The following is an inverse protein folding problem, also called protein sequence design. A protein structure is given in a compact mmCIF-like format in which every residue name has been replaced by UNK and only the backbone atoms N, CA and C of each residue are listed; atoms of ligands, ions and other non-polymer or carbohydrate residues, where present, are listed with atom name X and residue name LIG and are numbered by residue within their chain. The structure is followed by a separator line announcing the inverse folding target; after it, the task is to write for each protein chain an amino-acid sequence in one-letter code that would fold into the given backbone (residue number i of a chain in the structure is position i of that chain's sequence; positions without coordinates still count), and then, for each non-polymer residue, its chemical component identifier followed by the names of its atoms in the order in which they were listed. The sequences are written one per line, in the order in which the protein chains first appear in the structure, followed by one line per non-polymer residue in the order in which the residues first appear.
data_IF_999168036233
#
_entry.id   IF_999168036233
#
_cell.length_a   1.000
_cell.length_b   1.000
_cell.length_c   1.000
_cell.angle_alpha   90.00
_cell.angle_beta   90.00
_cell.angle_gamma   90.00
#
_symmetry.space_group_name_H-M   'P 1'
#
loop_
_entity.id
_entity.type
_entity.pdbx_description
1 polymer ?
#
# COMPACT_ATOMS: atom_id res chain seq x y z
N UNK A 1 3.35 -27.35 -0.78
CA UNK A 1 3.97 -26.58 -2.24
C UNK A 1 4.68 -28.16 -2.13
N UNK A 2 5.76 -28.23 -1.70
CA UNK A 2 6.96 -29.26 -2.55
C UNK A 2 6.40 -30.71 -2.74
N UNK A 3 5.08 -31.06 -1.39
CA UNK A 3 4.71 -32.59 -1.72
C UNK A 3 2.91 -31.99 -3.18
N UNK A 4 2.72 -30.81 -3.49
CA UNK A 4 2.34 -30.66 -4.79
C UNK A 4 2.83 -31.18 -5.98
N UNK A 5 4.20 -30.55 -5.56
CA UNK A 5 5.46 -30.79 -6.72
C UNK A 5 5.62 -32.20 -6.84
N UNK A 6 6.26 -32.52 -6.00
CA UNK A 6 6.21 -34.17 -6.18
C UNK A 6 5.02 -35.00 -6.81
N UNK A 7 3.67 -34.26 -6.23
CA UNK A 7 2.67 -35.28 -6.78
C UNK A 7 2.69 -34.87 -8.37
N UNK A 8 2.67 -33.79 -8.64
CA UNK A 8 2.45 -33.49 -10.00
C UNK A 8 3.64 -34.22 -10.95
N UNK A 9 4.81 -34.29 -10.77
CA UNK A 9 6.06 -35.19 -11.34
C UNK A 9 5.88 -36.47 -11.34
N UNK A 10 5.08 -36.88 -10.66
CA UNK A 10 4.62 -38.31 -10.63
C UNK A 10 3.24 -38.52 -12.25
N UNK A 11 3.20 -37.66 -12.15
CA UNK A 11 1.84 -37.64 -12.98
C UNK A 11 2.23 -38.24 -14.23
N UNK A 12 1.73 -38.84 -15.25
CA UNK A 12 2.01 -39.35 -16.50
C UNK A 12 1.47 -38.51 -17.69
N UNK A 13 0.39 -38.02 -16.88
CA UNK A 13 -0.33 -37.67 -18.09
C UNK A 13 -1.05 -36.24 -17.23
N UNK A 14 -0.48 -34.73 -18.51
CA UNK A 14 -1.25 -33.83 -17.67
C UNK A 14 -2.37 -33.31 -18.58
N UNK A 15 -3.21 -32.56 -17.46
CA UNK A 15 -4.52 -32.11 -18.38
C UNK A 15 -4.22 -30.71 -18.16
N UNK A 16 -5.22 -29.85 -18.42
CA UNK A 16 -5.31 -28.39 -18.02
C UNK A 16 -5.45 -27.91 -16.63
N UNK A 17 -6.66 -28.89 -16.25
CA UNK A 17 -7.08 -28.32 -14.65
C UNK A 17 -5.66 -28.55 -13.88
N UNK A 18 -5.17 -29.72 -13.71
CA UNK A 18 -3.95 -30.22 -13.35
C UNK A 18 -2.29 -28.87 -13.31
N UNK A 19 -2.36 -28.47 -14.48
CA UNK A 19 -1.44 -27.92 -15.12
C UNK A 19 -2.30 -26.26 -14.63
N UNK A 20 -3.46 -25.99 -14.53
CA UNK A 20 -3.82 -24.69 -13.82
C UNK A 20 -3.75 -24.52 -12.47
N UNK A 21 -3.78 -26.16 -11.81
CA UNK A 21 -4.10 -26.07 -10.22
C UNK A 21 -2.56 -25.75 -9.88
N UNK A 22 -1.84 -25.92 -10.33
CA UNK A 22 -0.04 -25.88 -10.13
C UNK A 22 0.82 -24.81 -10.35
N UNK A 23 0.28 -24.17 -11.65
CA UNK A 23 0.80 -22.32 -12.00
C UNK A 23 0.49 -21.75 -10.87
N UNK A 24 -0.97 -21.83 -10.55
CA UNK A 24 -1.87 -20.98 -9.23
C UNK A 24 -0.75 -21.21 -8.22
N UNK A 25 -0.45 -22.28 -7.91
CA UNK A 25 0.06 -22.82 -6.60
C UNK A 25 1.26 -22.05 -6.33
N UNK A 26 2.44 -22.19 -8.24
CA UNK A 26 3.50 -21.39 -8.04
C UNK A 26 3.41 -20.04 -7.88
N UNK A 27 2.64 -19.33 -8.28
CA UNK A 27 1.83 -18.06 -8.57
C UNK A 27 1.57 -17.21 -6.96
N UNK A 28 0.74 -17.99 -6.14
CA UNK A 28 0.44 -17.89 -4.64
C UNK A 28 1.98 -18.37 -4.11
N UNK A 29 2.79 -18.99 -3.93
CA UNK A 29 4.06 -19.41 -3.34
C UNK A 29 5.11 -18.29 -4.14
N UNK A 30 5.10 -16.82 -4.51
CA UNK A 30 6.23 -16.83 -4.88
C UNK A 30 7.19 -17.67 -5.59
N UNK A 31 6.50 -18.17 -6.12
CA UNK A 31 7.50 -19.04 -7.49
C UNK A 31 7.24 -18.63 -8.92
N UNK A 32 7.25 -17.48 -9.11
CA UNK A 32 7.22 -16.53 -10.13
C UNK A 32 7.56 -17.12 -11.93
N UNK A 33 9.00 -17.96 -11.36
CA UNK A 33 9.53 -18.13 -12.33
C UNK A 33 9.35 -19.55 -13.00
N UNK A 34 8.68 -20.45 -11.89
CA UNK A 34 8.39 -22.11 -12.15
C UNK A 34 6.72 -22.01 -12.70
N UNK A 35 6.23 -21.25 -12.14
CA UNK A 35 4.98 -21.08 -12.79
C UNK A 35 5.10 -20.91 -14.49
N UNK A 36 5.95 -19.74 -15.12
CA UNK A 36 6.16 -19.39 -15.99
C UNK A 36 6.27 -20.53 -17.10
N UNK A 37 7.77 -21.14 -15.98
CA UNK A 37 8.15 -22.32 -17.32
C UNK A 37 7.31 -23.37 -17.11
N UNK A 38 6.33 -23.87 -16.05
CA UNK A 38 5.82 -24.54 -16.38
C UNK A 38 4.08 -24.30 -17.66
N UNK A 39 4.16 -23.25 -17.51
CA UNK A 39 3.41 -22.46 -18.54
C UNK A 39 3.44 -22.42 -20.22
N UNK A 40 4.90 -22.45 -19.97
CA UNK A 40 5.60 -22.71 -21.25
C UNK A 40 6.11 -24.38 -21.62
N UNK A 41 6.12 -25.03 -20.99
CA UNK A 41 5.53 -26.63 -20.76
C UNK A 41 4.38 -26.98 -21.29
N UNK A 42 3.12 -26.47 -20.81
CA UNK A 42 2.16 -26.35 -20.77
C UNK A 42 2.03 -26.77 -22.70
N UNK A 43 2.04 -25.43 -22.85
CA UNK A 43 1.83 -24.66 -24.68
C UNK A 43 2.52 -26.11 -25.56
N UNK A 44 4.61 -26.12 -24.92
CA UNK A 44 5.63 -27.54 -25.54
C UNK A 44 4.01 -28.68 -25.77
N UNK A 45 3.89 -29.06 -24.64
CA UNK A 45 3.07 -30.45 -24.98
C UNK A 45 1.50 -30.34 -25.24
N UNK A 46 0.99 -29.03 -26.05
CA UNK A 46 -0.02 -28.51 -26.94
C UNK A 46 -1.16 -28.97 -25.40
N UNK A 47 -1.19 -28.91 -24.56
CA UNK A 47 -2.31 -28.40 -23.71
C UNK A 47 -2.67 -27.58 -23.92
N UNK A 48 -4.17 -26.98 -23.88
CA UNK A 48 -4.40 -25.93 -24.47
C UNK A 48 -5.00 -24.65 -22.97
N UNK A 49 -4.58 -23.81 -23.19
CA UNK A 49 -4.25 -23.05 -21.37
C UNK A 49 -5.70 -22.49 -21.27
N UNK A 50 -6.01 -22.50 -20.01
CA UNK A 50 -6.93 -21.77 -19.67
C UNK A 50 -6.95 -20.43 -19.41
N UNK A 51 -8.43 -19.38 -19.11
CA UNK A 51 -8.48 -17.74 -18.75
C UNK A 51 -7.28 -17.64 -17.47
N UNK A 52 -7.52 -19.03 -16.74
CA UNK A 52 -7.36 -18.75 -15.22
C UNK A 52 -5.61 -19.18 -14.98
N UNK A 53 -5.38 -19.62 -16.05
CA UNK A 53 -3.77 -20.18 -16.37
C UNK A 53 -2.88 -18.66 -16.88
N UNK A 54 -3.40 -17.93 -17.73
CA UNK A 54 -3.01 -16.61 -17.92
C UNK A 54 -3.18 -15.44 -16.46
N UNK A 55 -4.33 -15.49 -16.45
CA UNK A 55 -4.55 -15.21 -15.24
C UNK A 55 -3.67 -15.07 -14.24
N UNK A 56 -3.71 -16.22 -13.73
CA UNK A 56 -2.39 -16.64 -12.74
C UNK A 56 -1.11 -16.24 -13.30
N UNK A 57 -0.35 -16.45 -13.87
CA UNK A 57 1.07 -15.68 -14.64
C UNK A 57 0.53 -14.24 -14.24
N UNK A 58 -0.27 -13.25 -14.96
CA UNK A 58 -0.50 -11.78 -14.74
C UNK A 58 0.23 -11.65 -13.37
N UNK A 59 -0.79 -12.08 -12.42
CA UNK A 59 -0.72 -12.02 -10.81
C UNK A 59 0.51 -11.92 -10.32
N UNK A 60 1.54 -13.11 -10.61
CA UNK A 60 2.88 -13.65 -10.17
C UNK A 60 3.70 -12.39 -11.35
N UNK A 61 3.77 -12.26 -12.64
CA UNK A 61 4.56 -10.96 -13.16
C UNK A 61 4.45 -9.87 -12.36
N UNK A 62 3.52 -8.96 -11.89
CA UNK A 62 3.18 -8.44 -11.05
C UNK A 62 4.06 -7.93 -9.72
N UNK A 63 4.81 -9.05 -9.32
CA UNK A 63 5.18 -9.50 -8.34
C UNK A 63 6.47 -9.55 -8.61
N UNK A 64 7.31 -10.86 -9.01
CA UNK A 64 8.39 -11.23 -9.08
C UNK A 64 9.05 -11.67 -10.33
N UNK A 65 8.19 -10.81 -11.40
CA UNK A 65 9.13 -10.87 -12.79
C UNK A 65 8.55 -10.05 -13.27
N UNK A 66 9.60 -9.60 -14.22
CA UNK A 66 9.86 -8.23 -14.60
C UNK A 66 8.74 -8.09 -15.97
N UNK A 67 8.15 -6.86 -16.22
CA UNK A 67 7.17 -6.49 -17.22
C UNK A 67 7.02 -7.09 -18.42
N UNK A 68 8.56 -7.37 -18.98
CA UNK A 68 8.89 -8.12 -20.13
C UNK A 68 8.12 -8.98 -20.40
N UNK A 69 8.01 -10.21 -19.11
CA UNK A 69 7.31 -11.50 -19.14
C UNK A 69 5.72 -11.29 -19.39
N UNK A 70 5.41 -9.95 -18.81
CA UNK A 70 3.72 -9.52 -19.04
C UNK A 70 3.83 -9.16 -20.05
N UNK A 71 4.17 -8.89 -20.83
CA UNK A 71 4.64 -7.79 -22.54
C UNK A 71 4.24 -9.42 -23.44
N UNK A 72 5.14 -10.37 -23.36
CA UNK A 72 5.21 -11.46 -23.57
C UNK A 72 3.64 -12.30 -23.35
N UNK A 73 3.43 -12.61 -22.36
CA UNK A 73 1.93 -13.34 -21.99
C UNK A 73 0.39 -11.98 -22.70
N UNK A 74 0.95 -11.05 -22.85
CA UNK A 74 -0.33 -9.65 -23.69
C UNK A 74 0.07 -10.39 -24.98
N UNK A 75 0.95 -10.12 -25.46
CA UNK A 75 1.08 -10.74 -26.98
C UNK A 75 0.46 -12.49 -27.33
N UNK A 76 0.52 -13.05 -26.28
CA UNK A 76 -0.02 -14.38 -26.70
C UNK A 76 -1.64 -14.32 -26.24
N UNK A 77 -2.13 -13.55 -25.96
CA UNK A 77 -3.54 -13.33 -25.57
C UNK A 77 -4.31 -13.70 -26.82
N UNK A 78 -4.34 -12.51 -27.59
CA UNK A 78 -4.99 -12.85 -28.69
C UNK A 78 -4.55 -14.40 -29.72
N UNK A 79 -3.24 -15.13 -29.62
CA UNK A 79 -3.20 -16.11 -30.23
C UNK A 79 -3.98 -17.51 -29.49
N UNK A 80 -4.18 -17.01 -27.93
CA UNK A 80 -4.97 -17.87 -27.02
C UNK A 80 -6.76 -17.78 -27.48
N UNK A 81 -7.36 -17.18 -27.83
CA UNK A 81 -8.46 -16.44 -28.10
C UNK A 81 -9.08 -15.79 -26.72
N UNK A 82 -8.14 -15.03 -26.26
CA UNK A 82 -9.31 -14.13 -24.65
C UNK A 82 -8.71 -12.85 -25.17
N UNK A 83 -8.88 -12.34 -26.03
CA UNK A 83 -8.63 -11.05 -26.71
C UNK A 83 -10.13 -10.36 -25.87
N UNK A 84 -11.41 -11.35 -25.35
CA UNK A 84 -12.82 -10.55 -25.03
C UNK A 84 -12.92 -11.34 -23.87
N UNK A 85 -11.95 -11.81 -23.04
CA UNK A 85 -12.42 -12.26 -21.79
C UNK A 85 -12.15 -11.81 -20.60
N UNK A 86 -12.72 -11.11 -19.99
CA UNK A 86 -12.71 -10.21 -18.73
C UNK A 86 -11.79 -10.57 -17.43
N UNK A 87 -11.46 -11.98 -17.23
CA UNK A 87 -10.31 -12.31 -16.33
C UNK A 87 -9.03 -11.82 -16.86
N UNK A 88 -9.25 -12.24 -18.13
CA UNK A 88 -7.70 -12.01 -18.84
C UNK A 88 -7.23 -10.67 -18.57
N UNK A 89 -8.38 -9.78 -18.92
CA UNK A 89 -8.39 -8.29 -19.31
C UNK A 89 -8.45 -7.53 -17.79
N UNK A 90 -8.58 -8.33 -16.88
CA UNK A 90 -8.53 -7.81 -15.45
C UNK A 90 -7.41 -7.57 -14.83
N UNK A 91 -6.68 -9.14 -15.26
CA UNK A 91 -5.46 -9.06 -15.27
C UNK A 91 -4.29 -8.63 -15.35
N UNK A 92 -4.50 -8.18 -17.10
CA UNK A 92 -3.86 -7.22 -17.67
C UNK A 92 -3.74 -5.77 -17.41
N UNK A 93 -4.79 -5.09 -16.89
CA UNK A 93 -5.29 -3.89 -15.88
C UNK A 93 -4.60 -4.16 -14.74
N UNK A 94 -4.56 -4.90 -13.46
CA UNK A 94 -4.02 -5.24 -12.75
C UNK A 94 -2.35 -4.85 -12.96
N UNK A 95 -1.88 -6.17 -13.95
CA UNK A 95 -0.39 -6.14 -14.02
C UNK A 95 0.05 -4.84 -14.82
N UNK A 96 -0.48 -4.11 -15.58
CA UNK A 96 0.34 -2.93 -16.21
C UNK A 96 -0.10 -1.98 -15.16
N UNK A 97 -1.03 -1.96 -14.24
CA UNK A 97 -1.48 -1.10 -13.50
C UNK A 97 -0.19 -0.60 -12.03
N UNK A 98 0.19 -2.19 -11.65
CA UNK A 98 1.20 -2.20 -10.75
C UNK A 98 2.57 -2.03 -10.78
N UNK A 99 2.74 -2.02 -12.29
CA UNK A 99 4.12 -1.32 -13.00
C UNK A 99 4.07 -0.10 -13.12
N UNK A 100 3.12 0.49 -13.10
CA UNK A 100 3.11 2.18 -13.52
C UNK A 100 2.41 2.35 -14.58
N UNK A 101 2.55 1.46 -15.91
CA UNK A 101 2.06 1.69 -16.84
C UNK A 101 0.41 1.76 -16.92
N UNK A 102 -0.16 2.96 -16.67
CA UNK A 102 -1.53 3.58 -16.28
C UNK A 102 -2.29 3.95 -17.44
N UNK A 103 -0.99 3.99 -19.00
CA UNK A 103 -1.54 4.74 -19.95
C UNK A 103 -2.66 3.03 -20.59
N UNK A 104 -1.63 1.88 -20.30
CA UNK A 104 -1.68 0.73 -20.95
C UNK A 104 -2.84 0.31 -20.30
N UNK A 105 -2.80 0.22 -18.64
CA UNK A 105 -3.72 -0.18 -18.41
C UNK A 105 -5.08 0.26 -18.61
N UNK A 106 -5.04 1.68 -18.53
CA UNK A 106 -6.96 2.43 -18.89
C UNK A 106 -7.06 1.97 -20.91
N UNK A 107 -5.82 1.73 -21.49
CA UNK A 107 -5.92 1.35 -22.67
C UNK A 107 -7.36 -0.17 -22.86
N UNK A 108 -6.74 -0.97 -22.13
CA UNK A 108 -7.18 -2.24 -21.85
C UNK A 108 -8.23 -2.03 -21.67
N UNK A 109 -8.63 -1.37 -20.25
CA UNK A 109 -9.82 -1.42 -19.56
C UNK A 109 -11.38 -0.70 -20.56
N UNK A 110 -10.36 0.26 -21.24
CA UNK A 110 -11.28 1.17 -22.36
C UNK A 110 -11.67 0.09 -23.59
N UNK A 111 -11.00 -0.43 -23.29
CA UNK A 111 -11.30 -1.47 -24.90
C UNK A 111 -11.70 -2.74 -24.39
N UNK A 112 -12.15 -3.08 -23.29
CA UNK A 112 -13.14 -4.19 -22.44
C UNK A 112 -14.43 -3.72 -23.25
N UNK A 113 -15.01 -4.86 -24.05
CA UNK A 113 -16.31 -4.99 -24.11
C UNK A 113 -17.54 -4.97 -23.24
N UNK A 114 -17.04 -6.02 -21.98
CA UNK A 114 -17.84 -6.20 -21.18
C UNK A 114 -16.82 -5.87 -19.32
N UNK A 115 -17.93 -4.61 -18.74
CA UNK A 115 -16.62 -4.49 -18.01
C UNK A 115 -17.67 -4.83 -16.78
N UNK A 116 -17.37 -5.99 -15.64
CA UNK A 116 -17.91 -5.71 -14.46
C UNK A 116 -17.80 -4.51 -13.42
N UNK A 117 -18.13 -5.42 -12.22
CA UNK A 117 -17.21 -4.56 -10.92
C UNK A 117 -16.02 -4.86 -10.87
N UNK A 118 -15.61 -6.22 -10.86
CA UNK A 118 -14.05 -6.20 -10.41
C UNK A 118 -13.54 -5.29 -11.79
N UNK A 119 -13.98 -5.24 -13.14
CA UNK A 119 -13.19 -4.44 -13.91
C UNK A 119 -12.94 -3.21 -13.53
N UNK A 120 -14.03 -2.19 -12.98
CA UNK A 120 -13.79 -1.41 -12.36
C UNK A 120 -13.11 -0.99 -10.86
N UNK A 121 -13.10 -1.97 -10.34
CA UNK A 121 -12.44 -1.92 -8.97
C UNK A 121 -10.91 -2.13 -9.27
N UNK A 122 -10.33 -3.11 -10.52
CA UNK A 122 -9.21 -2.91 -10.68
C UNK A 122 -8.20 -1.87 -11.24
N UNK A 123 -8.94 -1.11 -12.35
CA UNK A 123 -8.28 -0.32 -12.56
C UNK A 123 -8.48 1.27 -11.83
N UNK A 124 -9.64 1.70 -10.86
CA UNK A 124 -9.87 2.50 -9.70
C UNK A 124 -8.89 2.33 -8.77
N UNK A 125 -8.47 0.60 -8.18
CA UNK A 125 -7.23 0.69 -7.36
C UNK A 125 -6.23 1.11 -8.17
N UNK A 126 -5.64 0.73 -9.35
CA UNK A 126 -3.91 0.47 -9.77
C UNK A 126 -4.02 2.30 -10.04
N UNK A 127 -4.78 2.91 -10.39
CA UNK A 127 -5.11 4.61 -10.46
C UNK A 127 -4.78 5.23 -9.29
N UNK A 128 -5.18 4.87 -7.90
CA UNK A 128 -5.15 5.06 -6.56
C UNK A 128 -3.86 5.08 -6.07
N UNK A 129 -3.25 4.02 -6.52
CA UNK A 129 -2.13 3.48 -5.57
C UNK A 129 -0.68 4.53 -6.77
N UNK A 130 -1.16 4.95 -7.78
CA UNK A 130 -0.68 6.07 -8.53
C UNK A 130 -1.07 7.29 -8.51
N UNK A 131 -1.49 7.60 -6.71
CA UNK A 131 -1.88 8.99 -6.48
C UNK A 131 -2.60 9.88 -8.11
N UNK A 132 -3.30 8.67 -8.99
CA UNK A 132 -4.42 9.25 -9.86
C UNK A 132 -5.90 9.97 -9.49
N UNK A 133 -5.37 10.63 -8.44
CA UNK A 133 -7.07 10.74 -8.04
C UNK A 133 -8.31 11.49 -8.71
N UNK A 134 -8.16 12.43 -9.40
CA UNK A 134 -9.16 12.89 -10.23
C UNK A 134 -9.41 11.73 -10.79
N UNK A 135 -8.58 10.82 -11.91
CA UNK A 135 -9.15 9.84 -12.79
C UNK A 135 -10.08 8.89 -11.48
N UNK A 136 -9.85 8.54 -10.75
CA UNK A 136 -10.08 7.58 -9.81
C UNK A 136 -11.56 8.13 -9.13
N UNK A 137 -11.91 9.10 -8.92
CA UNK A 137 -13.20 9.87 -8.76
C UNK A 137 -14.38 10.10 -10.13
N UNK A 138 -13.36 10.48 -11.12
CA UNK A 138 -14.21 10.58 -12.28
C UNK A 138 -14.73 8.73 -12.61
N UNK A 139 -13.82 8.09 -12.47
CA UNK A 139 -14.14 6.89 -12.86
C UNK A 139 -15.64 5.98 -11.96
N UNK A 140 -15.93 6.67 -10.66
CA UNK A 140 -16.44 6.20 -9.51
C UNK A 140 -17.72 7.03 -10.08
N UNK A 141 -17.56 8.19 -10.14
CA UNK A 141 -18.47 9.29 -11.16
C UNK A 141 -19.26 8.34 -12.22
N UNK A 142 -18.56 7.81 -12.97
CA UNK A 142 -19.11 7.13 -13.91
C UNK A 142 -20.08 5.83 -14.10
N UNK A 143 -19.23 4.97 -12.92
CA UNK A 143 -19.53 3.95 -12.28
C UNK A 143 -21.25 4.19 -11.47
N UNK A 144 -20.98 5.01 -10.98
CA UNK A 144 -22.62 5.53 -10.58
C UNK A 144 -23.77 5.74 -11.43
N UNK A 145 -23.06 5.91 -12.44
CA UNK A 145 -24.47 6.55 -13.66
C UNK A 145 -24.93 4.74 -14.57
N UNK A 146 -23.97 4.08 -13.94
CA UNK A 146 -23.97 2.83 -14.82
C UNK A 146 -25.59 2.01 -14.38
N UNK A 147 -26.37 1.75 -15.05
CA UNK A 147 -27.50 1.18 -14.27
C UNK A 147 -26.99 -0.55 -13.61
N UNK A 148 -27.52 -1.13 -12.71
CA UNK A 148 -27.36 -2.27 -12.34
C UNK A 148 -26.30 -2.61 -11.27
N UNK A 149 -25.30 -1.52 -11.79
CA UNK A 149 -23.79 -1.39 -10.66
C UNK A 149 -23.83 -0.55 -9.56
N UNK A 150 -23.81 -1.42 -8.13
CA UNK A 150 -23.87 -0.56 -7.23
C UNK A 150 -22.05 -0.79 -6.82
N UNK A 151 -21.55 0.28 -6.05
CA UNK A 151 -20.25 0.25 -5.17
C UNK A 151 -20.38 -0.74 -4.67
N UNK A 152 -18.96 -1.50 -3.97
CA UNK A 152 -19.31 -2.49 -3.43
C UNK A 152 -18.17 -2.56 -2.08
N UNK A 153 -17.36 -3.35 -1.28
CA UNK A 153 -16.35 -2.91 -0.32
C UNK A 153 -15.12 -2.48 -0.91
N UNK A 154 -14.94 -2.93 -1.95
CA UNK A 154 -13.69 -3.03 -2.96
C UNK A 154 -13.79 -1.41 -3.33
N UNK A 155 -14.87 -1.12 -4.01
CA UNK A 155 -14.94 -0.03 -4.68
C UNK A 155 -14.84 1.26 -3.92
N UNK A 156 -15.34 1.13 -2.62
CA UNK A 156 -15.25 2.03 -1.72
C UNK A 156 -14.12 2.40 -1.23
N UNK A 157 -13.63 1.53 -0.85
CA UNK A 157 -12.03 1.40 -0.02
C UNK A 157 -11.53 2.29 -1.36
N UNK A 158 -11.56 1.49 -2.71
CA UNK A 158 -10.42 2.23 -3.42
C UNK A 158 -10.82 4.29 -3.54
N UNK A 159 -11.86 4.64 -3.73
CA UNK A 159 -12.48 5.51 -3.28
C UNK A 159 -11.71 6.19 -2.54
N UNK A 160 -12.03 6.08 -0.96
CA UNK A 160 -11.95 6.55 0.30
C UNK A 160 -10.28 6.57 0.45
N UNK A 161 -9.27 5.39 -0.07
CA UNK A 161 -8.24 5.88 -0.44
C UNK A 161 -7.75 6.78 -1.69
N UNK A 162 -8.16 7.39 -2.67
CA UNK A 162 -8.02 8.11 -3.44
C UNK A 162 -7.91 9.43 -2.92
N UNK A 163 -9.60 9.82 -1.82
CA UNK A 163 -9.37 10.82 -0.99
C UNK A 163 -8.65 11.07 -0.30
N UNK A 164 -7.59 9.99 0.32
CA UNK A 164 -7.06 9.93 1.72
C UNK A 164 -5.56 10.56 1.08
N UNK A 165 -5.25 10.07 -0.43
CA UNK A 165 -4.30 10.56 -0.96
C UNK A 165 -4.36 12.03 -1.50
N UNK A 166 -5.49 12.05 -2.05
CA UNK A 166 -5.76 13.42 -2.68
C UNK A 166 -6.15 14.60 -1.50
N UNK A 167 -5.64 13.87 0.05
CA UNK A 167 -6.15 15.02 0.98
C UNK A 167 -8.36 15.95 0.42
N UNK A 168 -8.62 14.85 0.00
CA UNK A 168 -10.31 15.37 -0.28
C UNK A 168 -11.34 15.16 0.92
N UNK A 169 -10.92 15.78 1.90
CA UNK A 169 -11.77 15.25 3.37
C UNK A 169 -12.86 15.51 3.53
N UNK A 170 -13.40 16.59 2.62
CA UNK A 170 -15.19 16.63 2.69
C UNK A 170 -15.83 15.73 1.99
N UNK A 171 -15.40 15.36 0.79
CA UNK A 171 -15.80 14.36 -0.08
C UNK A 171 -15.66 12.63 0.39
N UNK A 172 -14.55 12.52 1.04
CA UNK A 172 -14.29 11.82 1.62
C UNK A 172 -15.41 11.12 2.99
N UNK A 173 -15.70 11.98 3.53
CA UNK A 173 -16.71 11.67 5.09
C UNK A 173 -17.81 11.60 4.16
N UNK A 174 -18.31 12.87 3.41
CA UNK A 174 -19.87 12.01 2.49
C UNK A 174 -19.64 10.85 2.23
N UNK A 175 -18.63 10.70 1.18
CA UNK A 175 -18.58 9.07 0.61
C UNK A 175 -19.13 7.93 2.03
N UNK A 176 -17.55 8.26 3.18
CA UNK A 176 -18.08 7.19 4.49
C UNK A 176 -19.09 7.28 4.76
N UNK A 177 -20.02 8.26 4.72
CA UNK A 177 -21.40 8.52 5.38
C UNK A 177 -22.70 8.09 4.73
N UNK A 178 -22.14 7.76 3.48
CA UNK A 178 -23.45 7.34 2.37
C UNK A 178 -23.27 5.61 2.42
N UNK A 179 -22.26 5.44 2.85
CA UNK A 179 -21.63 3.70 2.52
C UNK A 179 -23.04 2.83 2.50
N UNK A 180 -23.55 2.84 4.29
CA UNK A 180 -24.34 2.32 4.59
C UNK A 180 -25.93 2.24 4.07
N UNK A 181 -26.12 4.08 3.81
CA UNK A 181 -27.61 4.19 3.67
C UNK A 181 -27.95 4.49 1.89
N UNK A 182 -26.72 4.80 1.20
CA UNK A 182 -27.01 4.73 -0.42
C UNK A 182 -26.40 3.81 -1.14
N UNK A 183 -25.45 2.75 -0.29
CA UNK A 183 -25.08 1.85 -1.18
C UNK A 183 -25.10 0.58 -0.65
N UNK A 184 -25.78 0.53 0.95
CA UNK A 184 -25.96 -0.75 1.36
C UNK A 184 -24.52 -1.77 1.98
N UNK A 185 -23.81 -0.87 1.42
CA UNK A 185 -22.41 -1.18 2.04
C UNK A 185 -22.22 -1.02 3.67
N UNK A 186 -21.90 -1.98 4.60
CA UNK A 186 -21.34 -1.53 6.16
C UNK A 186 -19.75 -1.31 6.12
N UNK A 187 -19.45 0.01 6.61
CA UNK A 187 -18.28 0.64 6.89
C UNK A 187 -17.65 -1.13 7.41
N UNK A 188 -15.97 -1.29 6.60
CA UNK A 188 -15.22 -2.06 7.36
C UNK A 188 -14.11 -1.45 8.03
N UNK A 189 -12.82 -2.67 8.67
CA UNK A 189 -11.77 -1.86 9.26
C UNK A 189 -11.29 -0.68 8.58
N UNK A 190 -10.89 -1.25 6.92
CA UNK A 190 -10.32 -0.56 6.38
C UNK A 190 -10.71 0.42 6.00
N UNK A 191 -12.30 1.07 5.65
CA UNK A 191 -13.10 2.14 5.67
C UNK A 191 -12.91 3.52 6.79
N UNK A 192 -12.80 2.29 7.80
CA UNK A 192 -12.37 3.24 9.43
C UNK A 192 -10.93 4.23 9.08
N UNK A 193 -10.25 3.16 9.15
CA UNK A 193 -8.54 3.17 8.57
C UNK A 193 -8.34 4.45 7.39
N UNK A 194 -8.86 4.52 6.54
CA UNK A 194 -8.60 5.39 5.43
C UNK A 194 -9.07 6.90 6.22
N UNK A 195 -10.37 7.03 6.22
CA UNK A 195 -10.68 8.26 6.77
C UNK A 195 -9.90 8.61 7.96
N UNK A 196 -9.81 7.94 9.42
CA UNK A 196 -8.82 8.08 10.23
C UNK A 196 -7.61 8.32 9.37
N UNK A 197 -6.72 8.17 8.65
CA UNK A 197 -5.22 8.54 8.62
C UNK A 197 -5.60 9.39 7.52
N UNK A 198 -6.88 10.24 7.10
CA UNK A 198 -7.27 10.99 5.71
C UNK A 198 -7.53 12.22 6.94
N UNK A 199 -8.05 12.05 8.36
CA UNK A 199 -8.33 12.98 9.09
C UNK A 199 -7.21 13.57 9.89
N UNK A 200 -6.36 12.45 10.14
CA UNK A 200 -4.88 12.68 10.49
C UNK A 200 -4.56 13.29 9.61
N UNK A 201 -4.02 12.99 8.87
CA UNK A 201 -2.93 14.28 7.39
C UNK A 201 -3.85 15.45 7.43
N UNK A 202 -4.63 15.92 7.50
CA UNK A 202 -5.47 17.00 7.58
C UNK A 202 -5.33 17.71 8.80
N UNK A 203 -4.93 16.88 9.57
CA UNK A 203 -4.75 17.75 11.19
C UNK A 203 -5.76 17.83 11.88
N UNK A 204 -7.26 17.19 11.39
CA UNK A 204 -8.25 17.25 12.36
C UNK A 204 -8.69 16.03 13.19
N UNK A 205 -7.45 16.06 14.28
CA UNK A 205 -7.27 15.29 15.25
C UNK A 205 -8.48 14.64 15.86
N UNK A 206 -9.31 15.49 16.29
CA UNK A 206 -10.11 15.50 17.61
C UNK A 206 -10.98 14.46 16.47
N UNK A 207 -11.80 14.79 15.02
CA UNK A 207 -12.58 14.14 14.83
C UNK A 207 -12.25 12.92 13.98
N UNK A 208 -10.71 12.27 13.80
CA UNK A 208 -9.67 11.70 13.72
C UNK A 208 -9.73 10.27 15.04
N UNK A 209 -10.48 11.25 16.27
CA UNK A 209 -10.07 10.36 17.58
C UNK A 209 -11.42 9.85 17.47
N UNK A 210 -12.42 11.07 17.45
CA UNK A 210 -13.86 10.32 17.74
C UNK A 210 -14.11 9.52 16.74
N UNK A 211 -14.00 9.18 15.71
CA UNK A 211 -14.17 8.05 14.77
C UNK A 211 -13.81 6.64 15.59
N UNK A 212 -12.35 6.85 15.87
CA UNK A 212 -12.16 5.41 16.72
C UNK A 212 -12.82 5.14 17.55
N UNK A 213 -12.96 6.08 18.27
CA UNK A 213 -13.87 5.65 19.53
C UNK A 213 -15.39 4.97 19.61
N UNK A 214 -15.97 6.00 18.59
CA UNK A 214 -17.02 4.98 18.12
C UNK A 214 -16.95 3.85 17.05
N UNK A 215 -16.26 3.58 16.22
CA UNK A 215 -15.80 2.16 15.45
C UNK A 215 -16.64 1.14 16.09
N UNK A 216 -17.13 -0.05 15.42
CA UNK A 216 -17.12 -1.00 15.99
C UNK A 216 -16.01 -2.16 16.13
N UNK A 217 -15.15 -1.62 15.65
CA UNK A 217 -13.70 -2.83 15.51
C UNK A 217 -12.73 -2.53 16.68
N UNK A 218 -12.26 -3.60 17.03
CA UNK A 218 -10.91 -3.38 18.04
C UNK A 218 -10.02 -2.68 17.41
N UNK A 219 -9.48 -1.31 17.48
CA UNK A 219 -8.82 -0.73 17.06
C UNK A 219 -6.99 -1.50 16.90
N UNK A 220 -7.08 -1.41 15.84
CA UNK A 220 -5.56 -1.81 15.61
C UNK A 220 -4.18 -0.99 15.93
N UNK A 221 -3.03 -1.31 15.69
CA UNK A 221 -2.15 -0.60 16.24
C UNK A 221 -1.23 0.39 15.30
N UNK A 222 -2.17 0.35 14.23
CA UNK A 222 -1.64 0.84 12.51
C UNK A 222 -2.11 2.33 12.62
N UNK A 223 -4.11 2.12 13.22
CA UNK A 223 -4.53 3.08 13.15
C UNK A 223 -4.28 3.88 14.19
N UNK A 224 -3.52 3.58 15.52
CA UNK A 224 -3.34 4.64 16.35
C UNK A 224 -2.07 5.35 15.90
N UNK A 225 -1.00 4.16 15.33
CA UNK A 225 0.26 5.02 15.00
C UNK A 225 -0.04 5.91 13.83
N UNK A 226 -0.56 5.91 12.58
CA UNK A 226 -0.95 7.04 12.00
C UNK A 226 -1.67 7.88 12.63
N UNK A 227 -2.39 8.67 13.56
CA UNK A 227 -2.59 9.42 14.54
C UNK A 227 -1.66 10.12 15.12
N UNK A 228 -0.72 9.24 15.90
CA UNK A 228 0.76 9.89 16.53
C UNK A 228 1.43 9.97 15.67
N UNK A 229 1.57 10.14 14.37
CA UNK A 229 2.69 10.82 13.55
C UNK A 229 2.23 11.83 13.17
N UNK A 230 0.48 12.23 13.04
CA UNK A 230 -0.19 13.06 12.88
C UNK A 230 -0.08 14.09 13.92
N UNK A 231 -0.45 13.67 15.04
CA UNK A 231 -0.24 14.45 16.28
C UNK A 231 1.13 15.24 16.63
N UNK A 232 2.66 14.43 16.50
CA UNK A 232 3.84 15.02 16.22
C UNK A 232 4.02 16.30 15.36
N UNK A 233 3.22 16.08 13.98
CA UNK A 233 3.31 17.73 13.36
C UNK A 233 1.81 18.39 14.05
N UNK A 234 1.01 18.14 14.23
CA UNK A 234 -0.57 19.37 13.89
C UNK A 234 -0.43 19.27 15.84
N UNK A 235 -0.35 18.41 16.42
CA UNK A 235 -1.44 17.88 17.48
C UNK A 235 -0.86 18.52 18.53
N UNK A 236 -2.05 19.34 19.48
CA UNK A 236 -1.48 19.81 21.13
C UNK A 236 -0.81 18.74 21.91
N UNK A 237 0.05 19.07 23.09
CA UNK A 237 0.85 18.21 23.83
C UNK A 237 -0.71 17.30 24.97
N UNK A 238 -1.61 17.69 24.83
CA UNK A 238 -2.99 17.34 25.67
C UNK A 238 -2.88 16.07 24.40
N UNK A 239 -3.51 16.24 23.41
CA UNK A 239 -3.90 15.17 22.13
C UNK A 239 -2.84 14.10 22.41
N UNK A 240 -1.33 14.75 22.15
CA UNK A 240 -0.34 13.76 22.37
C UNK A 240 -0.60 12.88 23.31
N UNK A 241 -0.25 13.13 24.97
CA UNK A 241 -0.56 12.69 25.60
C UNK A 241 -1.40 11.63 25.63
N UNK A 242 -2.80 11.94 25.32
CA UNK A 242 -4.15 11.04 25.53
C UNK A 242 -3.69 9.78 24.09
N UNK A 243 -3.27 10.11 23.27
CA UNK A 243 -2.67 9.25 22.04
C UNK A 243 -2.12 8.02 22.21
N UNK A 244 -0.91 8.68 23.17
CA UNK A 244 0.04 8.18 23.66
C UNK A 244 -0.17 6.96 24.55
N UNK A 245 -0.84 7.76 25.65
CA UNK A 245 -1.52 6.49 26.74
C UNK A 245 -2.14 5.84 26.19
N UNK A 246 -2.97 5.90 25.71
CA UNK A 246 -3.85 4.74 25.01
C UNK A 246 -3.16 3.45 24.21
N UNK A 247 -1.68 3.88 23.73
CA UNK A 247 -0.92 3.34 22.82
C UNK A 247 -0.26 2.13 23.64
N UNK A 248 0.02 2.90 24.72
CA UNK A 248 1.31 2.19 25.62
C UNK A 248 -0.36 1.12 26.81
N UNK A 249 -1.10 1.45 26.41
CA UNK A 249 -2.04 0.56 27.62
C UNK A 249 -2.25 -0.59 26.71
N UNK A 250 -2.41 -0.55 25.54
CA UNK A 250 -2.57 -1.24 24.48
C UNK A 250 -1.14 -2.54 24.41
N UNK A 251 0.04 -1.32 23.77
CA UNK A 251 1.03 -2.49 23.42
C UNK A 251 2.25 -1.83 24.53
N UNK A 252 2.29 -2.92 25.37
CA UNK A 252 3.46 -2.29 26.47
C UNK A 252 4.68 -2.26 25.56
N UNK A 253 5.14 -3.24 24.46
CA UNK A 253 6.37 -3.42 23.64
C UNK A 253 6.85 -2.23 23.00
N UNK A 254 6.01 -1.74 22.50
CA UNK A 254 6.73 -0.39 21.31
C UNK A 254 6.95 0.62 22.27
N UNK A 255 8.08 1.12 21.20
CA UNK A 255 8.64 2.28 21.69
C UNK A 255 8.13 3.80 20.69
N UNK A 256 7.22 3.82 19.99
CA UNK A 256 6.60 4.75 19.18
C UNK A 256 5.82 5.68 19.79
N UNK A 257 5.22 5.67 20.86
CA UNK A 257 4.80 6.79 22.31
C UNK A 257 5.51 7.60 23.11
N UNK A 258 6.56 6.87 23.29
CA UNK A 258 7.62 7.41 23.98
C UNK A 258 8.39 8.45 23.19
N UNK A 259 8.65 7.66 22.44
CA UNK A 259 9.57 8.70 20.79
C UNK A 259 8.95 10.39 20.71
N UNK A 260 7.78 9.74 19.94
CA UNK A 260 6.77 11.52 19.79
C UNK A 260 6.41 11.87 21.22
N UNK A 261 6.70 11.45 22.24
CA UNK A 261 6.27 12.36 23.47
C UNK A 261 8.06 12.81 23.67
N UNK A 262 8.90 12.10 23.78
CA UNK A 262 10.14 13.22 23.68
C UNK A 262 10.44 13.90 22.75
N UNK A 263 9.78 13.82 21.52
CA UNK A 263 10.56 14.64 20.44
C UNK A 263 8.83 16.34 21.12
N UNK A 264 7.98 15.76 21.41
CA UNK A 264 7.06 16.79 21.51
C UNK A 264 7.22 17.82 22.64
N UNK A 265 8.32 17.21 23.90
CA UNK A 265 8.88 17.89 25.21
C UNK A 265 10.22 18.91 24.85
N UNK A 266 10.65 18.01 23.65
CA UNK A 266 12.20 18.56 23.30
C UNK A 266 11.47 20.36 22.58
N UNK A 267 10.40 19.92 21.31
CA UNK A 267 10.43 21.22 20.77
C UNK A 267 9.21 21.92 21.99
N UNK A 268 8.89 21.55 23.12
CA UNK A 268 8.13 22.68 24.14
C UNK A 268 8.97 23.14 24.94
N UNK A 269 10.67 22.50 25.00
CA UNK A 269 11.18 22.97 26.17
C UNK A 269 11.16 22.47 27.86
N UNK A 270 10.73 21.26 27.80
CA UNK A 270 10.10 20.24 28.81
C UNK A 270 11.34 19.21 28.73
N UNK A 271 12.68 19.76 28.79
CA UNK A 271 13.99 18.50 28.56
C UNK A 271 13.94 17.70 29.68
N UNK A 272 13.19 17.84 30.88
CA UNK A 272 13.01 16.67 31.86
C UNK A 272 11.94 15.49 31.75
N UNK A 273 11.07 15.77 31.37
CA UNK A 273 10.20 14.95 30.41
C UNK A 273 10.61 14.08 29.08
N UNK A 274 10.93 14.85 28.60
CA UNK A 274 11.76 14.16 27.32
C UNK A 274 12.90 13.50 27.89
N UNK A 275 13.46 13.62 28.48
CA UNK A 275 14.95 12.69 29.26
C UNK A 275 14.27 11.50 29.52
N UNK A 276 12.85 11.47 30.27
CA UNK A 276 12.13 10.50 31.23
C UNK A 276 11.99 9.48 30.05
N UNK A 277 11.42 10.34 28.77
CA UNK A 277 10.51 9.15 27.82
C UNK A 277 11.65 8.22 27.12
N UNK A 278 13.18 9.17 27.15
CA UNK A 278 14.02 8.53 26.44
C UNK A 278 14.69 7.40 27.42
N UNK A 279 14.85 7.63 28.39
CA UNK A 279 15.31 6.76 29.38
C UNK A 279 13.87 5.40 29.32
N UNK A 280 12.91 5.51 29.48
CA UNK A 280 11.88 4.60 29.07
C UNK A 280 12.07 3.64 27.88
N UNK A 281 12.49 3.89 26.86
CA UNK A 281 12.93 3.64 25.75
C UNK A 281 14.12 2.67 25.56
N UNK A 282 14.80 3.05 26.44
CA UNK A 282 16.20 2.44 27.02
C UNK A 282 15.85 1.09 27.38
N UNK A 283 15.54 1.57 28.71
CA UNK A 283 14.80 0.25 29.21
C UNK A 283 14.16 -0.57 28.67
N UNK A 284 13.47 -0.31 27.53
CA UNK A 284 12.17 -1.66 27.28
C UNK A 284 13.49 -2.78 26.45
N UNK A 285 14.46 -2.49 26.45
CA UNK A 285 15.76 -3.32 25.33
C UNK A 285 15.17 -3.54 23.84
N UNK A 286 13.79 -2.87 23.47
CA UNK A 286 13.45 -3.19 22.05
C UNK A 286 14.55 -2.59 21.23
N UNK A 287 15.47 -3.71 20.37
CA UNK A 287 16.24 -2.91 19.41
C UNK A 287 15.02 -2.22 18.66
N UNK A 288 15.20 -0.94 18.37
CA UNK A 288 14.99 0.31 17.55
C UNK A 288 15.63 -0.90 16.03
N UNK A 289 15.31 -0.63 14.73
CA UNK A 289 15.37 -0.04 13.85
C UNK A 289 15.30 0.88 13.75
N UNK A 290 16.69 1.32 14.22
CA UNK A 290 17.58 2.61 14.15
C UNK A 290 17.88 2.54 12.60
N UNK A 291 17.11 3.63 12.11
CA UNK A 291 17.03 4.49 11.00
C UNK A 291 18.53 4.48 11.07
N UNK A 292 19.27 4.14 9.71
CA UNK A 292 20.25 4.57 9.02
C UNK A 292 20.12 4.87 7.85
N UNK A 293 20.82 5.79 8.08
CA UNK A 293 21.16 7.08 6.67
C UNK A 293 22.51 7.02 6.41
N UNK A 294 23.12 6.88 5.41
CA UNK A 294 24.12 7.30 4.83
C UNK A 294 24.50 8.09 3.50
N UNK A 295 25.71 8.70 3.97
CA UNK A 295 26.30 9.50 2.79
C UNK A 295 27.85 9.59 2.42
N UNK A 296 28.17 9.52 1.38
CA UNK A 296 29.39 8.68 0.89
C UNK A 296 30.03 10.11 0.31
N UNK A 297 31.10 10.49 1.02
CA UNK A 297 32.32 11.77 0.64
C UNK A 297 33.65 11.29 0.77
N UNK A 298 34.41 11.42 -0.84
CA UNK A 298 35.95 11.02 -1.53
C UNK A 298 35.92 9.74 -0.72
N UNK A 299 35.32 8.52 -0.96
CA UNK A 299 35.47 7.11 -1.03
C UNK A 299 35.53 6.67 0.12
N UNK A 300 34.43 7.46 1.63
CA UNK A 300 34.57 6.89 2.76
C UNK A 300 32.76 6.99 2.67
N UNK A 301 31.77 6.28 3.23
CA UNK A 301 30.83 5.72 3.47
C UNK A 301 30.83 6.42 5.01
N UNK A 302 29.92 7.26 5.29
CA UNK A 302 29.63 7.62 6.94
C UNK A 302 27.98 7.33 7.04
N UNK A 303 27.71 6.44 7.94
CA UNK A 303 26.43 6.45 8.72
C UNK A 303 26.35 6.63 9.52
N UNK A 304 24.78 7.50 9.64
CA UNK A 304 23.97 7.68 10.90
C UNK A 304 23.03 6.73 11.27
N UNK A 305 23.05 6.92 12.60
CA UNK A 305 21.58 6.16 13.01
C UNK A 305 20.77 7.60 13.57
N UNK A 306 19.48 7.16 13.73
CA UNK A 306 18.63 8.40 14.40
C UNK A 306 18.40 8.26 15.95
N UNK A 307 19.61 7.89 16.39
CA UNK A 307 19.74 8.24 17.95
C UNK A 307 21.40 8.38 18.55
N UNK A 308 22.11 8.56 17.28
CA UNK A 308 23.17 9.06 17.29
C UNK A 308 24.09 10.46 17.29
N UNK A 309 23.38 11.21 18.00
CA UNK A 309 23.81 12.39 17.90
C UNK A 309 25.19 12.78 18.75
N UNK A 310 25.77 11.99 19.12
CA UNK A 310 27.28 11.79 19.35
C UNK A 310 28.07 10.66 18.78
N UNK A 311 29.39 11.48 18.27
CA UNK A 311 30.43 10.93 17.75
C UNK A 311 30.42 9.82 16.37
N UNK A 312 30.74 10.75 15.70
CA UNK A 312 32.19 10.82 14.69
C UNK A 312 32.12 11.93 13.95
N UNK A 313 32.69 13.24 13.58
CA UNK A 313 32.86 14.16 12.85
C UNK A 313 32.72 15.44 13.31
N UNK A 314 31.91 15.67 14.68
CA UNK A 314 30.47 16.34 15.30
C UNK A 314 30.75 17.77 14.50
N UNK A 315 31.33 18.57 14.30
CA UNK A 315 31.41 20.26 13.99
C UNK A 315 31.36 19.96 12.31
N UNK A 316 32.57 19.34 11.74
CA UNK A 316 32.59 19.51 10.24
C UNK A 316 31.04 18.98 9.37
N UNK A 317 30.57 17.73 10.19
CA UNK A 317 28.96 17.15 9.47
C UNK A 317 28.24 18.11 9.63
N UNK A 318 28.24 18.70 10.62
CA UNK A 318 27.20 20.23 11.16
C UNK A 318 27.31 20.73 9.94
N UNK A 319 28.61 21.67 9.82
CA UNK A 319 29.11 22.33 8.97
C UNK A 319 28.65 21.69 7.66
N UNK A 320 28.41 20.95 7.24
CA UNK A 320 28.99 20.39 5.93
C UNK A 320 26.86 20.00 5.58
N UNK A 321 26.36 19.50 6.37
CA UNK A 321 24.96 19.53 6.21
C UNK A 321 24.02 20.99 6.32
N UNK A 322 25.06 21.77 7.20
CA UNK A 322 24.16 23.37 6.96
C UNK A 322 24.50 23.81 5.72
N UNK A 323 25.70 23.52 4.92
CA UNK A 323 25.94 24.56 3.69
C UNK A 323 25.28 23.75 2.35
N UNK A 324 24.33 22.22 3.08
CA UNK A 324 23.64 21.35 1.61
C UNK A 324 22.49 22.22 1.88
N UNK A 325 21.74 22.55 3.23
CA UNK A 325 20.88 23.05 3.21
C UNK A 325 21.08 24.53 2.98
N UNK A 326 21.64 24.88 2.92
CA UNK A 326 21.87 26.50 2.47
C UNK A 326 21.70 26.29 1.01
N UNK A 327 22.78 25.50 0.50
CA UNK A 327 22.81 25.55 -1.02
C UNK A 327 21.69 25.01 -1.14
N UNK A 328 20.73 24.52 -0.59
CA UNK A 328 19.52 23.69 -1.42
C UNK A 328 18.46 24.89 -1.06
N UNK A 329 18.37 25.56 -0.27
CA UNK A 329 17.44 27.24 0.15
C UNK A 329 18.24 28.25 -0.98
N UNK A 330 18.92 28.24 -1.88
CA UNK A 330 19.69 29.51 -2.32
C UNK A 330 19.31 28.92 -3.57
N UNK A 331 19.39 27.88 -4.31
CA UNK A 331 19.30 27.50 -5.56
C UNK A 331 17.47 26.62 -5.18
N UNK A 332 16.47 27.86 -6.05
CA UNK A 332 15.67 27.59 -6.29
C UNK A 332 15.03 26.40 -7.68
N UNK A 333 15.15 25.60 -6.35
CA UNK A 333 14.46 24.20 -7.27
C UNK A 333 12.82 24.17 -7.11
N UNK A 334 12.59 24.91 -8.19
CA UNK A 334 10.74 24.89 -8.37
C UNK A 334 10.60 23.11 -9.20
#
# INVERSE_FOLDING_TARGET
LEDSVRLFKKQDQWDSPLCNSMISSFARHDFGEDAFQLFVLTLRKNIRPTEYMVSSLLSSVSIFLPVEVGNQIHSLVPKLGFESDAVVANSLVDMYAKFGFIGDALNIFNEMKIKDLVSWNTIMMGLTYYGRVSLTMDLFRELLTREGMLPDRITLTAVLLACNYGLLVDEGIEIFSSMEMEFGVKPGEEHYACVVEMLSKAGKLKEAIDIIETMPYRTTSDIWRSILSACAIYGDLQIIEGVAKKIMDRESQTSLPYLVLAQAYQMRGRWDSMVRMRKAVENRGTKEFIGHSWIGIRNNVYTFASNQLQHYGGKDLYLVLNLLVWEMETEDYV
#
